data_IF_913393661769
#
_entry.id   IF_913393661769
#
_cell.length_a   1.000
_cell.length_b   1.000
_cell.length_c   1.000
_cell.angle_alpha   90.00
_cell.angle_beta   90.00
_cell.angle_gamma   90.00
#
_symmetry.space_group_name_H-M   'P 1'
#
loop_
_entity.id
_entity.type
_entity.pdbx_description
1 polymer ?
2 polymer ?
3 polymer ?
4 non-polymer ?
5 water ?
#
# COMPACT_ATOMS: atom_id res chain seq x y z
N UNK A 1 -7.92 7.87 17.93
CA UNK A 1 -8.61 6.60 18.13
C UNK A 1 -7.65 5.42 18.19
N UNK A 2 -7.96 4.36 17.45
CA UNK A 2 -7.10 3.19 17.43
C UNK A 2 -5.97 3.38 16.41
N UNK A 3 -4.93 2.54 16.55
CA UNK A 3 -3.74 2.67 15.72
C UNK A 3 -3.18 1.28 15.42
N UNK A 4 -2.36 1.21 14.38
CA UNK A 4 -1.82 -0.06 13.94
C UNK A 4 -0.33 0.09 13.65
N UNK A 5 0.40 -1.02 13.83
CA UNK A 5 1.76 -1.12 13.33
C UNK A 5 1.81 -2.39 12.50
N UNK A 6 2.39 -2.31 11.32
CA UNK A 6 2.47 -3.46 10.42
C UNK A 6 3.82 -3.51 9.75
N UNK A 7 4.37 -4.71 9.63
CA UNK A 7 5.50 -4.95 8.75
C UNK A 7 5.06 -5.77 7.55
N UNK A 8 5.61 -5.44 6.38
CA UNK A 8 5.28 -6.10 5.12
C UNK A 8 6.58 -6.64 4.53
N UNK A 9 6.68 -7.95 4.41
CA UNK A 9 7.86 -8.61 3.87
C UNK A 9 7.53 -9.15 2.49
N UNK A 10 8.43 -8.93 1.52
CA UNK A 10 8.32 -9.59 0.22
C UNK A 10 9.66 -10.23 -0.09
N UNK A 11 9.65 -11.55 -0.31
CA UNK A 11 10.82 -12.33 -0.67
C UNK A 11 10.58 -12.97 -2.04
N UNK A 12 11.49 -12.75 -2.97
CA UNK A 12 11.24 -13.06 -4.37
C UNK A 12 12.44 -13.79 -4.95
N UNK A 13 12.24 -15.03 -5.39
CA UNK A 13 13.34 -15.70 -6.07
C UNK A 13 13.40 -15.25 -7.53
N UNK A 14 14.57 -15.45 -8.14
CA UNK A 14 14.87 -14.95 -9.49
C UNK A 14 15.97 -15.84 -10.06
N UNK A 15 15.67 -17.10 -10.36
CA UNK A 15 16.74 -18.05 -10.72
C UNK A 15 17.56 -17.52 -11.89
N UNK A 16 18.88 -17.63 -11.76
CA UNK A 16 19.79 -17.10 -12.77
C UNK A 16 20.16 -15.64 -12.58
N UNK A 17 19.50 -14.94 -11.67
CA UNK A 17 19.78 -13.53 -11.42
C UNK A 17 20.13 -13.31 -9.96
N UNK A 18 20.86 -14.26 -9.38
CA UNK A 18 21.27 -14.13 -8.00
C UNK A 18 20.28 -14.73 -7.03
N UNK A 19 20.52 -14.45 -5.75
CA UNK A 19 19.74 -15.04 -4.68
C UNK A 19 18.45 -14.25 -4.46
N UNK A 20 17.45 -14.84 -3.81
CA UNK A 20 16.17 -14.13 -3.65
C UNK A 20 16.30 -12.78 -2.93
N UNK A 21 15.63 -11.78 -3.47
CA UNK A 21 15.60 -10.46 -2.85
C UNK A 21 14.63 -10.46 -1.68
N UNK A 22 15.02 -9.79 -0.60
CA UNK A 22 14.19 -9.62 0.60
C UNK A 22 13.97 -8.14 0.86
N UNK A 23 12.71 -7.71 0.86
CA UNK A 23 12.32 -6.34 1.16
C UNK A 23 11.40 -6.36 2.37
N UNK A 24 11.65 -5.47 3.32
CA UNK A 24 10.77 -5.27 4.46
C UNK A 24 10.48 -3.79 4.56
N UNK A 25 9.20 -3.43 4.78
CA UNK A 25 8.80 -2.06 5.10
C UNK A 25 7.91 -2.09 6.33
N UNK A 26 8.02 -1.05 7.14
CA UNK A 26 7.22 -0.90 8.34
C UNK A 26 6.34 0.32 8.27
N UNK A 27 5.10 0.17 8.76
CA UNK A 27 4.11 1.24 8.80
C UNK A 27 3.57 1.41 10.22
N UNK A 28 3.28 2.66 10.57
CA UNK A 28 2.36 2.95 11.65
C UNK A 28 1.16 3.63 10.99
N UNK A 29 -0.03 3.04 11.14
CA UNK A 29 -1.23 3.49 10.40
C UNK A 29 -0.84 3.56 8.92
N UNK A 30 -1.07 4.69 8.23
CA UNK A 30 -0.74 4.83 6.81
C UNK A 30 0.56 5.60 6.59
N UNK A 31 1.47 5.57 7.57
CA UNK A 31 2.75 6.24 7.49
C UNK A 31 3.86 5.19 7.47
N UNK A 32 4.56 5.06 6.35
CA UNK A 32 5.73 4.20 6.36
C UNK A 32 6.85 4.85 7.16
N UNK A 33 7.55 4.07 7.98
CA UNK A 33 8.63 4.65 8.79
C UNK A 33 9.98 3.95 8.67
N UNK A 34 10.06 2.72 8.14
CA UNK A 34 11.34 2.06 7.91
C UNK A 34 11.28 1.24 6.62
N UNK A 35 12.47 0.94 6.09
CA UNK A 35 12.59 0.03 4.95
C UNK A 35 13.91 -0.71 5.04
N UNK A 36 13.93 -1.89 4.43
CA UNK A 36 15.14 -2.69 4.23
C UNK A 36 15.04 -3.34 2.86
N UNK A 37 16.17 -3.40 2.15
CA UNK A 37 16.22 -4.02 0.83
C UNK A 37 17.55 -4.76 0.72
N UNK A 38 17.50 -6.07 0.59
CA UNK A 38 18.75 -6.83 0.53
C UNK A 38 19.54 -6.54 -0.75
N UNK A 39 18.95 -5.88 -1.74
CA UNK A 39 19.68 -5.55 -2.96
C UNK A 39 20.49 -4.27 -2.83
N UNK A 40 20.33 -3.53 -1.75
CA UNK A 40 20.98 -2.24 -1.60
C UNK A 40 22.50 -2.42 -1.52
N UNK A 41 23.22 -1.40 -2.00
CA UNK A 41 24.68 -1.46 -1.95
C UNK A 41 25.16 -1.86 -0.57
N UNK A 42 24.63 -1.23 0.47
CA UNK A 42 24.89 -1.61 1.86
C UNK A 42 23.56 -1.79 2.55
N UNK A 43 23.05 -3.02 2.67
CA UNK A 43 21.72 -3.21 3.27
C UNK A 43 21.71 -2.86 4.75
N UNK A 44 20.78 -1.98 5.13
CA UNK A 44 20.53 -1.61 6.51
C UNK A 44 19.06 -1.26 6.66
N UNK A 45 18.55 -1.42 7.87
CA UNK A 45 17.26 -0.79 8.16
C UNK A 45 17.44 0.71 8.07
N UNK A 46 16.55 1.37 7.34
CA UNK A 46 16.72 2.80 7.07
C UNK A 46 15.46 3.56 7.43
N UNK A 47 15.60 4.77 7.98
CA UNK A 47 14.42 5.56 8.35
C UNK A 47 13.67 6.07 7.13
N UNK A 48 12.36 6.15 7.26
CA UNK A 48 11.52 6.73 6.24
C UNK A 48 10.51 7.73 6.79
N UNK A 49 10.54 8.01 8.10
CA UNK A 49 9.76 9.05 8.75
C UNK A 49 10.68 9.75 9.73
N UNK A 50 10.57 11.07 9.89
CA UNK A 50 11.52 11.80 10.75
C UNK A 50 11.50 11.35 12.20
N UNK A 51 10.32 10.99 12.72
CA UNK A 51 10.20 10.66 14.14
C UNK A 51 10.91 9.36 14.52
N UNK A 52 11.24 8.49 13.56
CA UNK A 52 12.04 7.31 13.88
C UNK A 52 13.53 7.62 13.89
N UNK A 53 13.95 8.75 13.33
CA UNK A 53 15.37 9.04 13.24
C UNK A 53 16.00 9.22 14.61
N UNK A 54 15.22 9.56 15.64
CA UNK A 54 15.78 9.72 16.97
C UNK A 54 16.14 8.42 17.65
N UNK A 55 15.72 7.25 17.12
CA UNK A 55 16.19 6.01 17.72
C UNK A 55 17.71 5.90 17.57
N UNK A 56 18.34 5.32 18.59
CA UNK A 56 19.78 5.27 18.64
C UNK A 56 20.38 4.15 17.81
N UNK A 57 21.71 4.09 17.80
CA UNK A 57 22.41 3.09 16.99
C UNK A 57 22.06 1.66 17.34
N UNK A 58 21.83 1.37 18.62
CA UNK A 58 21.48 -0.01 18.98
C UNK A 58 20.20 -0.44 18.27
N UNK A 59 19.19 0.43 18.23
CA UNK A 59 17.97 0.15 17.47
C UNK A 59 18.28 -0.16 16.02
N UNK A 60 19.08 0.68 15.36
CA UNK A 60 19.31 0.50 13.93
C UNK A 60 20.14 -0.75 13.66
N UNK A 61 21.11 -1.04 14.52
CA UNK A 61 21.90 -2.27 14.33
C UNK A 61 21.05 -3.51 14.56
N UNK A 62 20.21 -3.48 15.59
CA UNK A 62 19.39 -4.66 15.91
C UNK A 62 18.40 -4.94 14.80
N UNK A 63 17.71 -3.90 14.32
CA UNK A 63 16.71 -4.13 13.28
C UNK A 63 17.38 -4.46 11.96
N UNK A 64 18.58 -3.94 11.71
CA UNK A 64 19.34 -4.35 10.53
C UNK A 64 19.72 -5.83 10.63
N UNK A 65 20.21 -6.27 11.79
CA UNK A 65 20.61 -7.67 11.95
C UNK A 65 19.44 -8.62 11.73
N UNK A 66 18.27 -8.28 12.30
CA UNK A 66 17.10 -9.13 12.12
C UNK A 66 16.79 -9.25 10.63
N UNK A 67 16.89 -8.13 9.90
CA UNK A 67 16.54 -8.11 8.48
C UNK A 67 17.55 -8.88 7.65
N UNK A 68 18.84 -8.80 7.99
CA UNK A 68 19.84 -9.59 7.29
C UNK A 68 19.67 -11.08 7.55
N UNK A 69 19.39 -11.45 8.80
CA UNK A 69 19.03 -12.83 9.12
C UNK A 69 17.79 -13.27 8.34
N UNK A 70 16.75 -12.43 8.33
CA UNK A 70 15.56 -12.77 7.55
C UNK A 70 15.88 -12.95 6.08
N UNK A 71 16.81 -12.17 5.52
CA UNK A 71 17.20 -12.41 4.13
C UNK A 71 17.58 -13.87 3.91
N UNK A 72 18.36 -14.43 4.84
CA UNK A 72 18.74 -15.83 4.73
C UNK A 72 17.57 -16.75 5.05
N UNK A 73 16.81 -16.43 6.10
CA UNK A 73 15.71 -17.31 6.51
C UNK A 73 14.68 -17.43 5.41
N UNK A 74 14.34 -16.31 4.75
CA UNK A 74 13.33 -16.36 3.69
C UNK A 74 13.85 -17.05 2.44
N UNK A 75 15.16 -17.06 2.22
CA UNK A 75 15.70 -17.87 1.13
C UNK A 75 15.53 -19.36 1.42
N UNK A 76 15.77 -19.77 2.68
CA UNK A 76 15.47 -21.14 3.07
C UNK A 76 13.99 -21.46 2.85
N UNK A 77 13.11 -20.55 3.26
CA UNK A 77 11.68 -20.80 3.13
C UNK A 77 11.27 -20.92 1.67
N UNK A 78 11.85 -20.10 0.79
CA UNK A 78 11.53 -20.21 -0.62
C UNK A 78 11.95 -21.57 -1.19
N UNK A 79 13.14 -22.04 -0.83
CA UNK A 79 13.55 -23.39 -1.21
C UNK A 79 12.58 -24.42 -0.68
N UNK A 80 12.12 -24.25 0.56
CA UNK A 80 11.20 -25.23 1.14
C UNK A 80 9.87 -25.23 0.41
N UNK A 81 9.30 -24.05 0.14
CA UNK A 81 8.00 -24.03 -0.51
C UNK A 81 8.07 -24.53 -1.94
N UNK A 82 9.16 -24.24 -2.66
CA UNK A 82 9.33 -24.83 -3.98
C UNK A 82 9.17 -26.34 -3.91
N UNK A 83 9.81 -26.97 -2.92
CA UNK A 83 9.65 -28.40 -2.73
C UNK A 83 8.25 -28.82 -2.35
N UNK A 84 7.57 -28.06 -1.47
CA UNK A 84 6.23 -28.43 -1.03
C UNK A 84 5.25 -28.48 -2.19
N UNK A 85 5.50 -27.71 -3.25
CA UNK A 85 4.64 -27.70 -4.41
C UNK A 85 5.24 -28.41 -5.61
N UNK A 86 6.33 -29.16 -5.43
CA UNK A 86 6.96 -29.92 -6.52
C UNK A 86 7.37 -29.03 -7.68
N UNK A 87 7.79 -27.79 -7.41
CA UNK A 87 8.10 -26.84 -8.46
C UNK A 87 9.56 -26.93 -8.90
N UNK A 88 9.80 -26.58 -10.16
CA UNK A 88 11.16 -26.65 -10.70
C UNK A 88 11.99 -25.49 -10.16
N UNK A 89 13.30 -25.61 -10.34
CA UNK A 89 14.21 -24.54 -9.95
C UNK A 89 14.19 -23.36 -10.92
N UNK A 90 13.41 -23.43 -11.99
CA UNK A 90 13.49 -22.43 -13.06
C UNK A 90 12.60 -21.21 -12.84
N UNK A 91 11.51 -21.38 -12.08
CA UNK A 91 10.55 -20.31 -11.94
C UNK A 91 10.82 -19.38 -10.77
N UNK A 92 10.28 -18.18 -10.89
CA UNK A 92 10.37 -17.18 -9.85
C UNK A 92 9.13 -17.27 -8.97
N UNK A 93 9.34 -17.22 -7.65
CA UNK A 93 8.26 -17.31 -6.69
C UNK A 93 8.40 -16.24 -5.62
N UNK A 94 7.28 -15.97 -4.93
CA UNK A 94 7.20 -14.87 -3.99
C UNK A 94 6.54 -15.34 -2.70
N UNK A 95 7.21 -15.13 -1.57
CA UNK A 95 6.57 -15.21 -0.26
C UNK A 95 6.27 -13.79 0.19
N UNK A 96 5.07 -13.55 0.67
CA UNK A 96 4.73 -12.29 1.29
C UNK A 96 4.22 -12.58 2.70
N UNK A 97 4.57 -11.70 3.64
CA UNK A 97 4.09 -11.84 5.00
C UNK A 97 3.77 -10.47 5.54
N UNK A 98 2.64 -10.36 6.23
CA UNK A 98 2.26 -9.15 6.95
C UNK A 98 2.02 -9.53 8.40
N UNK A 99 2.63 -8.81 9.33
CA UNK A 99 2.34 -9.06 10.74
C UNK A 99 2.34 -7.74 11.51
N UNK A 100 1.68 -7.74 12.66
CA UNK A 100 1.63 -6.52 13.44
C UNK A 100 0.49 -6.55 14.43
N UNK A 101 0.18 -5.36 14.96
CA UNK A 101 -0.74 -5.25 16.07
C UNK A 101 -1.57 -3.98 15.93
N UNK A 102 -2.78 -4.03 16.48
CA UNK A 102 -3.67 -2.89 16.62
C UNK A 102 -3.82 -2.57 18.10
N UNK A 103 -3.83 -1.28 18.44
CA UNK A 103 -4.06 -0.85 19.82
C UNK A 103 -5.19 0.16 19.84
N UNK A 104 -5.92 0.20 20.97
CA UNK A 104 -6.99 1.15 21.12
C UNK A 104 -6.47 2.50 21.54
N UNK A 105 -7.40 3.46 21.68
CA UNK A 105 -7.01 4.80 22.16
C UNK A 105 -6.24 4.78 23.47
N UNK A 106 -6.48 3.78 24.31
CA UNK A 106 -5.77 3.64 25.58
C UNK A 106 -4.49 2.81 25.44
N UNK A 107 -4.11 2.46 24.21
CA UNK A 107 -2.87 1.74 23.97
C UNK A 107 -2.93 0.25 24.20
N UNK A 108 -4.08 -0.32 24.57
CA UNK A 108 -4.15 -1.74 24.85
C UNK A 108 -4.31 -2.55 23.56
N UNK A 109 -3.73 -3.74 23.56
CA UNK A 109 -3.80 -4.60 22.38
C UNK A 109 -5.25 -4.88 22.02
N UNK A 110 -5.61 -4.58 20.77
CA UNK A 110 -6.92 -4.96 20.27
C UNK A 110 -6.88 -6.30 19.56
N UNK A 111 -5.84 -6.52 18.75
CA UNK A 111 -5.74 -7.71 17.90
C UNK A 111 -4.32 -7.78 17.35
N UNK A 112 -3.79 -8.98 17.20
CA UNK A 112 -2.52 -9.21 16.54
C UNK A 112 -2.73 -9.94 15.22
N UNK A 113 -1.75 -9.86 14.31
CA UNK A 113 -1.87 -10.43 12.98
C UNK A 113 -0.57 -11.09 12.58
N UNK A 114 -0.67 -12.19 11.85
CA UNK A 114 0.46 -12.76 11.13
C UNK A 114 -0.10 -13.57 9.98
N UNK A 115 0.09 -13.10 8.76
CA UNK A 115 -0.53 -13.72 7.59
C UNK A 115 0.50 -13.80 6.48
N UNK A 116 0.50 -14.93 5.76
CA UNK A 116 1.46 -15.18 4.71
C UNK A 116 0.75 -15.62 3.43
N UNK A 117 1.39 -15.32 2.30
CA UNK A 117 0.92 -15.71 0.98
C UNK A 117 2.09 -16.30 0.20
N UNK A 118 1.76 -17.16 -0.76
CA UNK A 118 2.75 -17.70 -1.67
C UNK A 118 2.27 -17.49 -3.10
N UNK A 119 3.11 -16.83 -3.91
CA UNK A 119 2.73 -16.46 -5.27
C UNK A 119 1.37 -15.76 -5.31
N UNK A 120 1.12 -14.89 -4.33
CA UNK A 120 -0.09 -14.09 -4.31
C UNK A 120 -1.31 -14.76 -3.73
N UNK A 121 -1.19 -15.99 -3.24
CA UNK A 121 -2.33 -16.75 -2.72
C UNK A 121 -2.12 -17.00 -1.24
N UNK A 122 -3.20 -16.86 -0.47
CA UNK A 122 -3.12 -17.13 0.97
C UNK A 122 -2.48 -18.48 1.23
N UNK A 123 -1.55 -18.51 2.18
CA UNK A 123 -0.78 -19.72 2.48
C UNK A 123 -0.98 -20.18 3.92
N UNK A 124 -0.66 -19.35 4.91
CA UNK A 124 -0.87 -19.71 6.31
C UNK A 124 -1.06 -18.43 7.12
N UNK A 125 -1.93 -18.49 8.12
CA UNK A 125 -2.22 -17.31 8.93
C UNK A 125 -2.36 -17.75 10.37
N UNK A 126 -1.84 -16.91 11.27
CA UNK A 126 -2.11 -17.06 12.69
C UNK A 126 -3.55 -16.63 12.94
N UNK A 127 -4.30 -17.46 13.67
CA UNK A 127 -5.66 -17.11 13.98
C UNK A 127 -5.68 -15.99 15.03
N UNK A 128 -6.86 -15.43 15.26
CA UNK A 128 -6.97 -14.29 16.17
C UNK A 128 -6.62 -14.65 17.59
N UNK A 129 -6.72 -15.93 17.95
CA UNK A 129 -6.33 -16.39 19.27
C UNK A 129 -4.84 -16.30 19.52
N UNK A 130 -4.04 -15.95 18.50
CA UNK A 130 -2.58 -15.91 18.59
C UNK A 130 -2.01 -17.23 19.10
N UNK A 131 -2.72 -18.32 18.80
CA UNK A 131 -2.38 -19.63 19.35
C UNK A 131 -2.47 -20.77 18.34
N UNK A 132 -3.24 -20.63 17.27
CA UNK A 132 -3.42 -21.70 16.30
C UNK A 132 -3.33 -21.12 14.90
N UNK A 133 -3.21 -22.01 13.92
CA UNK A 133 -2.92 -21.64 12.55
C UNK A 133 -4.04 -22.09 11.63
N UNK A 134 -4.20 -21.36 10.54
CA UNK A 134 -5.05 -21.79 9.44
C UNK A 134 -4.17 -21.94 8.21
N UNK A 135 -4.03 -23.16 7.74
CA UNK A 135 -3.22 -23.47 6.57
C UNK A 135 -4.12 -23.63 5.34
N UNK A 136 -3.69 -23.04 4.24
CA UNK A 136 -4.55 -23.00 3.05
C UNK A 136 -4.65 -24.35 2.36
N UNK A 137 -3.64 -25.20 2.47
CA UNK A 137 -3.59 -26.41 1.66
C UNK A 137 -2.59 -27.37 2.29
N UNK A 138 -2.37 -28.52 1.63
CA UNK A 138 -1.52 -29.53 2.24
C UNK A 138 -0.06 -29.11 2.29
N UNK A 139 0.36 -28.18 1.44
CA UNK A 139 1.72 -27.66 1.54
C UNK A 139 1.88 -26.79 2.78
N UNK A 140 0.95 -25.86 2.97
CA UNK A 140 0.99 -25.02 4.17
C UNK A 140 0.87 -25.87 5.44
N UNK A 141 0.23 -27.03 5.36
CA UNK A 141 0.16 -27.89 6.54
C UNK A 141 1.53 -28.36 6.97
N UNK A 142 2.48 -28.46 6.03
CA UNK A 142 3.85 -28.81 6.40
C UNK A 142 4.45 -27.69 7.24
N UNK A 143 4.29 -26.44 6.79
CA UNK A 143 4.73 -25.32 7.60
C UNK A 143 4.01 -25.31 8.94
N UNK A 144 2.70 -25.58 8.94
CA UNK A 144 1.94 -25.55 10.19
C UNK A 144 2.51 -26.54 11.19
N UNK A 145 2.73 -27.79 10.75
CA UNK A 145 3.27 -28.79 11.66
C UNK A 145 4.67 -28.41 12.12
N UNK A 146 5.48 -27.84 11.24
CA UNK A 146 6.80 -27.33 11.64
C UNK A 146 6.67 -26.23 12.68
N UNK A 147 5.75 -25.29 12.47
CA UNK A 147 5.63 -24.20 13.42
C UNK A 147 4.98 -24.67 14.72
N UNK A 148 4.11 -25.67 14.64
CA UNK A 148 3.54 -26.22 15.86
C UNK A 148 4.62 -26.91 16.70
N UNK A 149 5.44 -27.74 16.06
CA UNK A 149 6.55 -28.38 16.77
C UNK A 149 7.53 -27.37 17.37
N UNK A 150 7.71 -26.23 16.72
CA UNK A 150 8.62 -25.20 17.22
C UNK A 150 7.94 -24.21 18.17
N UNK A 151 6.65 -24.38 18.44
CA UNK A 151 5.91 -23.44 19.29
C UNK A 151 6.05 -22.01 18.78
N UNK A 152 5.98 -21.86 17.45
CA UNK A 152 6.18 -20.54 16.85
C UNK A 152 5.01 -19.61 17.12
N UNK A 153 3.77 -20.14 17.20
CA UNK A 153 2.65 -19.30 17.59
C UNK A 153 2.88 -18.64 18.94
N UNK A 154 3.44 -19.39 19.89
CA UNK A 154 3.78 -18.80 21.18
C UNK A 154 4.76 -17.64 21.04
N UNK A 155 5.72 -17.77 20.11
CA UNK A 155 6.67 -16.68 19.90
C UNK A 155 5.98 -15.47 19.27
N UNK A 156 5.07 -15.69 18.32
CA UNK A 156 4.31 -14.57 17.77
C UNK A 156 3.49 -13.90 18.85
N UNK A 157 2.79 -14.69 19.67
CA UNK A 157 1.98 -14.11 20.72
C UNK A 157 2.83 -13.25 21.65
N UNK A 158 4.02 -13.73 22.02
CA UNK A 158 4.87 -12.96 22.91
C UNK A 158 5.29 -11.64 22.29
N UNK A 159 5.66 -11.67 21.00
CA UNK A 159 6.00 -10.45 20.29
C UNK A 159 4.81 -9.50 20.19
N UNK A 160 3.66 -10.03 19.78
CA UNK A 160 2.50 -9.20 19.48
C UNK A 160 1.93 -8.55 20.73
N UNK A 161 1.97 -9.26 21.86
CA UNK A 161 1.46 -8.71 23.11
C UNK A 161 2.49 -7.86 23.84
N UNK A 162 3.76 -8.00 23.53
CA UNK A 162 4.81 -7.24 24.17
C UNK A 162 5.43 -6.17 23.28
N UNK A 163 6.51 -6.53 22.59
CA UNK A 163 7.29 -5.56 21.82
C UNK A 163 6.42 -4.78 20.85
N UNK A 164 5.52 -5.47 20.13
CA UNK A 164 4.71 -4.78 19.13
C UNK A 164 3.91 -3.63 19.74
N UNK A 165 3.20 -3.88 20.84
CA UNK A 165 2.39 -2.78 21.36
C UNK A 165 3.28 -1.77 22.09
N UNK A 166 4.35 -2.21 22.75
CA UNK A 166 5.21 -1.29 23.48
C UNK A 166 5.90 -0.33 22.51
N UNK A 167 6.42 -0.85 21.41
CA UNK A 167 7.10 0.03 20.47
C UNK A 167 6.10 0.85 19.67
N UNK A 168 4.93 0.29 19.34
CA UNK A 168 3.90 1.12 18.70
C UNK A 168 3.53 2.31 19.58
N UNK A 169 3.34 2.09 20.88
CA UNK A 169 3.04 3.20 21.78
C UNK A 169 4.15 4.25 21.76
N UNK A 170 5.40 3.81 21.75
CA UNK A 170 6.52 4.75 21.71
C UNK A 170 6.51 5.57 20.41
N UNK A 171 6.30 4.89 19.28
CA UNK A 171 6.26 5.57 17.99
C UNK A 171 5.14 6.60 17.95
N UNK A 172 3.96 6.23 18.46
CA UNK A 172 2.82 7.15 18.44
C UNK A 172 3.11 8.41 19.24
N UNK A 173 3.80 8.29 20.38
CA UNK A 173 4.14 9.47 21.15
C UNK A 173 5.24 10.27 20.47
N UNK A 174 6.29 9.60 20.01
CA UNK A 174 7.39 10.29 19.33
C UNK A 174 6.93 10.99 18.06
N UNK A 175 5.94 10.45 17.37
CA UNK A 175 5.45 11.10 16.17
C UNK A 175 4.06 11.70 16.30
N UNK A 176 3.68 12.08 17.52
CA UNK A 176 2.27 12.40 17.78
C UNK A 176 1.77 13.57 16.94
N UNK A 177 2.66 14.52 16.60
CA UNK A 177 2.23 15.69 15.84
C UNK A 177 1.72 15.33 14.45
N UNK A 178 2.09 14.17 13.91
CA UNK A 178 1.61 13.73 12.61
C UNK A 178 0.78 12.45 12.71
N UNK A 179 1.27 11.45 13.44
CA UNK A 179 0.55 10.18 13.55
C UNK A 179 -0.80 10.34 14.23
N UNK A 180 -0.89 11.25 15.18
CA UNK A 180 -2.16 11.47 15.89
C UNK A 180 -2.82 12.76 15.45
N UNK A 181 -2.61 13.13 14.19
CA UNK A 181 -3.26 14.28 13.58
C UNK A 181 -3.99 13.83 12.33
N UNK A 182 -5.31 13.98 12.32
CA UNK A 182 -6.08 13.69 11.13
C UNK A 182 -6.25 14.98 10.35
N UNK A 183 -5.88 14.96 9.07
CA UNK A 183 -6.03 16.13 8.20
C UNK A 183 -7.26 15.93 7.34
N UNK A 184 -8.25 16.82 7.39
CA UNK A 184 -9.49 16.59 6.65
C UNK A 184 -9.29 16.73 5.16
N UNK A 185 -10.17 16.15 4.35
CA UNK A 185 -10.10 16.37 2.92
C UNK A 185 -10.52 17.80 2.57
N UNK A 186 -9.83 18.37 1.60
CA UNK A 186 -10.34 19.52 0.87
C UNK A 186 -11.20 18.99 -0.26
N UNK A 187 -12.41 19.52 -0.38
CA UNK A 187 -13.41 18.92 -1.25
C UNK A 187 -13.90 19.93 -2.27
N UNK A 188 -14.30 19.41 -3.44
CA UNK A 188 -15.09 20.22 -4.36
C UNK A 188 -15.84 19.29 -5.31
N UNK A 189 -16.86 19.85 -5.96
CA UNK A 189 -17.68 19.11 -6.92
C UNK A 189 -17.51 19.76 -8.30
N UNK A 190 -17.14 18.95 -9.29
CA UNK A 190 -16.99 19.39 -10.67
C UNK A 190 -18.10 18.81 -11.53
N UNK A 191 -18.28 19.43 -12.69
CA UNK A 191 -19.37 19.12 -13.61
C UNK A 191 -18.77 18.97 -15.00
N UNK A 192 -18.90 17.78 -15.59
CA UNK A 192 -18.33 17.50 -16.91
C UNK A 192 -19.44 17.09 -17.86
N UNK A 193 -19.91 17.98 -18.74
CA UNK A 193 -20.93 17.56 -19.71
C UNK A 193 -20.48 16.40 -20.58
N UNK A 194 -21.38 15.46 -20.80
CA UNK A 194 -21.16 14.33 -21.68
C UNK A 194 -21.86 14.52 -23.02
N UNK A 195 -23.08 15.00 -22.98
CA UNK A 195 -23.93 15.18 -24.15
C UNK A 195 -25.01 16.17 -23.77
N UNK A 196 -25.94 16.42 -24.69
CA UNK A 196 -27.13 17.20 -24.33
C UNK A 196 -28.00 16.50 -23.30
N UNK A 197 -27.82 15.19 -23.12
CA UNK A 197 -28.67 14.37 -22.28
C UNK A 197 -28.14 14.18 -20.86
N UNK A 198 -26.82 14.15 -20.69
CA UNK A 198 -26.20 13.78 -19.42
C UNK A 198 -24.94 14.60 -19.16
N UNK A 199 -24.56 14.65 -17.88
CA UNK A 199 -23.28 15.20 -17.45
C UNK A 199 -22.75 14.39 -16.27
N UNK A 200 -21.44 14.47 -16.05
CA UNK A 200 -20.77 13.79 -14.95
C UNK A 200 -20.59 14.76 -13.78
N UNK A 201 -21.03 14.34 -12.60
CA UNK A 201 -20.73 15.07 -11.37
C UNK A 201 -19.62 14.31 -10.66
N UNK A 202 -18.52 14.98 -10.36
CA UNK A 202 -17.37 14.35 -9.72
C UNK A 202 -17.09 15.04 -8.40
N UNK A 203 -17.10 14.26 -7.32
CA UNK A 203 -16.85 14.75 -5.97
C UNK A 203 -15.42 14.41 -5.58
N UNK A 204 -14.63 15.44 -5.25
CA UNK A 204 -13.20 15.33 -5.00
C UNK A 204 -12.89 15.44 -3.51
N UNK A 205 -11.93 14.64 -3.06
CA UNK A 205 -11.37 14.77 -1.71
C UNK A 205 -9.85 14.73 -1.86
N UNK A 206 -9.19 15.78 -1.40
CA UNK A 206 -7.75 15.96 -1.58
C UNK A 206 -7.10 16.29 -0.24
N UNK A 207 -5.87 15.83 -0.07
CA UNK A 207 -5.07 16.26 1.05
C UNK A 207 -5.40 15.66 2.39
N UNK A 208 -6.12 14.53 2.44
CA UNK A 208 -6.52 13.98 3.73
C UNK A 208 -5.54 12.94 4.26
N UNK A 209 -5.50 12.81 5.58
CA UNK A 209 -4.73 11.77 6.29
C UNK A 209 -5.55 11.46 7.54
N UNK A 210 -5.77 10.17 7.87
CA UNK A 210 -5.29 8.95 7.19
C UNK A 210 -6.10 8.62 5.95
N UNK A 211 -5.84 7.46 5.34
CA UNK A 211 -6.45 7.16 4.05
C UNK A 211 -7.92 6.78 4.17
N UNK A 212 -8.33 6.25 5.33
CA UNK A 212 -9.73 5.89 5.53
C UNK A 212 -10.65 7.06 5.22
N UNK A 213 -11.62 6.85 4.33
CA UNK A 213 -12.56 7.91 3.96
C UNK A 213 -13.78 7.26 3.35
N UNK A 214 -14.90 7.97 3.40
CA UNK A 214 -16.15 7.54 2.79
C UNK A 214 -16.66 8.66 1.89
N UNK A 215 -16.70 8.39 0.59
CA UNK A 215 -17.21 9.30 -0.42
C UNK A 215 -18.39 8.62 -1.09
N UNK A 216 -19.57 9.23 -1.03
CA UNK A 216 -20.75 8.62 -1.62
C UNK A 216 -21.59 9.68 -2.32
N UNK A 217 -22.27 9.26 -3.37
CA UNK A 217 -23.26 10.09 -4.03
C UNK A 217 -24.64 9.58 -3.64
N UNK A 218 -25.54 10.50 -3.32
CA UNK A 218 -26.94 10.18 -3.12
C UNK A 218 -27.79 10.91 -4.16
N UNK A 219 -28.88 10.28 -4.57
CA UNK A 219 -29.87 10.89 -5.45
C UNK A 219 -31.21 10.82 -4.73
N UNK A 220 -31.77 11.98 -4.39
CA UNK A 220 -32.96 12.06 -3.53
C UNK A 220 -32.72 11.33 -2.22
N UNK A 221 -31.51 11.46 -1.67
CA UNK A 221 -31.18 10.86 -0.39
C UNK A 221 -30.94 9.37 -0.41
N UNK A 222 -30.87 8.75 -1.58
CA UNK A 222 -30.64 7.32 -1.71
C UNK A 222 -29.26 7.09 -2.32
N UNK A 223 -28.49 6.20 -1.71
CA UNK A 223 -27.13 5.94 -2.19
C UNK A 223 -27.15 5.43 -3.62
N UNK A 224 -26.24 5.97 -4.43
CA UNK A 224 -26.07 5.56 -5.82
C UNK A 224 -24.92 4.59 -5.97
N UNK A 225 -24.84 3.62 -5.06
CA UNK A 225 -23.67 2.72 -4.99
C UNK A 225 -23.35 2.09 -6.34
N UNK A 226 -24.35 1.45 -6.96
CA UNK A 226 -24.11 0.77 -8.23
C UNK A 226 -23.79 1.73 -9.37
N UNK A 227 -24.20 2.99 -9.25
CA UNK A 227 -24.04 3.96 -10.31
C UNK A 227 -22.84 4.89 -10.09
N UNK A 228 -22.13 4.74 -8.98
CA UNK A 228 -21.01 5.62 -8.66
C UNK A 228 -19.71 4.95 -9.06
N UNK A 229 -18.90 5.65 -9.85
CA UNK A 229 -17.54 5.23 -10.14
C UNK A 229 -16.64 5.77 -9.03
N UNK A 230 -16.00 4.86 -8.31
CA UNK A 230 -15.23 5.21 -7.12
C UNK A 230 -13.78 4.81 -7.37
N UNK A 231 -12.91 5.79 -7.58
CA UNK A 231 -11.52 5.50 -7.87
C UNK A 231 -10.79 5.04 -6.60
N UNK A 232 -9.75 4.22 -6.77
CA UNK A 232 -8.98 3.77 -5.62
C UNK A 232 -8.29 4.94 -4.95
N UNK A 233 -8.32 4.95 -3.62
CA UNK A 233 -7.61 5.99 -2.87
C UNK A 233 -6.12 5.94 -3.20
N UNK A 234 -5.54 7.11 -3.46
CA UNK A 234 -4.19 7.15 -4.02
C UNK A 234 -3.33 8.14 -3.25
N UNK A 235 -2.03 7.88 -3.14
CA UNK A 235 -1.16 8.76 -2.37
C UNK A 235 -0.74 9.98 -3.16
N UNK A 236 -0.69 11.14 -2.50
CA UNK A 236 -0.23 12.35 -3.15
C UNK A 236 1.29 12.51 -3.10
N UNK A 237 1.98 11.79 -2.21
CA UNK A 237 3.42 11.92 -2.05
C UNK A 237 3.85 12.85 -0.94
N UNK A 238 2.92 13.53 -0.28
CA UNK A 238 3.24 14.39 0.86
C UNK A 238 2.64 13.86 2.16
N UNK A 239 2.34 12.55 2.19
CA UNK A 239 1.71 11.79 3.29
C UNK A 239 0.20 11.75 3.14
N UNK A 240 -0.38 12.66 2.36
CA UNK A 240 -1.83 12.70 2.23
C UNK A 240 -2.30 11.85 1.05
N UNK A 241 -3.62 11.72 0.95
CA UNK A 241 -4.27 10.86 -0.02
C UNK A 241 -5.33 11.66 -0.76
N UNK A 242 -5.79 11.06 -1.86
CA UNK A 242 -6.73 11.66 -2.78
C UNK A 242 -7.72 10.60 -3.21
N UNK A 243 -8.97 11.02 -3.45
CA UNK A 243 -9.99 10.11 -3.96
C UNK A 243 -11.05 10.92 -4.65
N UNK A 244 -11.71 10.32 -5.64
CA UNK A 244 -12.93 10.93 -6.16
C UNK A 244 -13.98 9.87 -6.46
N UNK A 245 -15.23 10.35 -6.52
CA UNK A 245 -16.41 9.55 -6.81
C UNK A 245 -17.20 10.30 -7.88
N UNK A 246 -17.70 9.57 -8.86
CA UNK A 246 -18.40 10.23 -9.97
C UNK A 246 -19.69 9.49 -10.28
N UNK A 247 -20.68 10.26 -10.73
CA UNK A 247 -21.96 9.70 -11.13
C UNK A 247 -22.42 10.46 -12.38
N UNK A 248 -23.11 9.75 -13.26
CA UNK A 248 -23.64 10.35 -14.49
C UNK A 248 -25.08 10.75 -14.23
N UNK A 249 -25.37 12.04 -14.43
CA UNK A 249 -26.68 12.56 -14.06
C UNK A 249 -27.42 13.06 -15.28
N UNK A 250 -28.74 12.95 -15.32
CA UNK A 250 -29.50 13.59 -16.41
C UNK A 250 -29.39 15.10 -16.30
N UNK A 251 -29.21 15.75 -17.45
CA UNK A 251 -29.13 17.20 -17.49
C UNK A 251 -30.34 17.82 -16.81
N UNK A 252 -30.09 18.83 -15.97
CA UNK A 252 -31.14 19.50 -15.22
C UNK A 252 -31.50 18.87 -13.90
N UNK A 253 -31.08 17.63 -13.64
CA UNK A 253 -31.38 16.97 -12.37
C UNK A 253 -30.24 17.06 -11.36
N UNK A 254 -29.25 17.90 -11.63
CA UNK A 254 -28.04 17.94 -10.79
C UNK A 254 -28.35 18.23 -9.32
N UNK A 255 -29.41 18.99 -9.03
CA UNK A 255 -29.66 19.32 -7.63
C UNK A 255 -30.29 18.19 -6.86
N UNK A 256 -30.70 17.11 -7.52
CA UNK A 256 -31.15 15.94 -6.78
C UNK A 256 -30.00 15.10 -6.24
N UNK A 257 -28.76 15.49 -6.53
CA UNK A 257 -27.57 14.71 -6.18
C UNK A 257 -26.77 15.40 -5.10
N UNK A 258 -26.39 14.65 -4.05
CA UNK A 258 -25.54 15.18 -3.00
C UNK A 258 -24.35 14.26 -2.80
N UNK A 259 -23.18 14.84 -2.59
CA UNK A 259 -21.98 14.09 -2.24
C UNK A 259 -21.76 14.19 -0.73
N UNK A 260 -21.54 13.05 -0.10
CA UNK A 260 -21.38 12.98 1.35
C UNK A 260 -19.97 12.50 1.66
N UNK A 261 -19.29 13.22 2.54
CA UNK A 261 -17.90 12.97 2.88
C UNK A 261 -17.80 12.73 4.37
N UNK A 262 -17.23 11.60 4.75
CA UNK A 262 -16.90 11.30 6.14
C UNK A 262 -15.41 11.03 6.25
N UNK A 263 -14.76 11.71 7.20
CA UNK A 263 -13.34 11.53 7.45
C UNK A 263 -13.05 12.00 8.86
N UNK A 264 -12.09 11.33 9.51
CA UNK A 264 -11.76 11.60 10.90
C UNK A 264 -11.33 13.05 11.11
N UNK A 265 -10.76 13.69 10.10
CA UNK A 265 -10.28 15.05 10.31
C UNK A 265 -11.34 16.13 10.24
N UNK A 266 -12.54 15.76 9.87
CA UNK A 266 -13.65 16.69 9.62
C UNK A 266 -14.37 17.00 10.92
N UNK A 267 -14.65 18.28 11.19
CA UNK A 267 -15.52 18.61 12.33
C UNK A 267 -16.83 17.83 12.32
N UNK A 268 -17.47 17.74 11.16
CA UNK A 268 -18.70 16.98 10.97
C UNK A 268 -18.73 16.50 9.53
N UNK A 269 -19.52 15.47 9.23
CA UNK A 269 -19.59 15.00 7.83
C UNK A 269 -20.08 16.10 6.89
N UNK A 270 -19.59 16.06 5.66
CA UNK A 270 -19.90 17.09 4.68
C UNK A 270 -20.99 16.61 3.73
N UNK A 271 -21.81 17.57 3.29
CA UNK A 271 -22.77 17.34 2.22
C UNK A 271 -22.55 18.42 1.19
N UNK A 272 -22.16 18.01 -0.03
CA UNK A 272 -21.81 18.93 -1.09
C UNK A 272 -22.74 18.74 -2.27
N UNK A 273 -22.97 19.83 -3.00
CA UNK A 273 -23.74 19.81 -4.22
C UNK A 273 -22.96 20.54 -5.30
N UNK A 274 -23.32 20.28 -6.54
CA UNK A 274 -22.80 21.10 -7.63
C UNK A 274 -23.26 22.53 -7.43
N UNK A 275 -22.31 23.47 -7.47
CA UNK A 275 -22.60 24.89 -7.32
C UNK A 275 -22.16 25.60 -8.60
N UNK A 276 -23.05 25.72 -9.60
CA UNK A 276 -22.68 26.28 -10.89
C UNK A 276 -22.33 27.78 -10.81
N UNK B 1 0.88 -19.91 -11.92
CA UNK B 1 0.18 -19.18 -10.86
C UNK B 1 -0.73 -18.11 -11.46
N UNK B 2 -1.55 -17.49 -10.61
CA UNK B 2 -2.42 -16.42 -11.03
C UNK B 2 -1.63 -15.12 -11.04
N UNK B 3 -1.86 -14.31 -12.08
CA UNK B 3 -1.20 -13.01 -12.21
C UNK B 3 -2.28 -11.94 -12.34
N UNK B 4 -1.93 -10.73 -11.92
CA UNK B 4 -2.89 -9.64 -11.85
C UNK B 4 -2.33 -8.42 -12.56
N UNK B 5 -3.14 -7.79 -13.37
CA UNK B 5 -2.60 -6.71 -14.18
C UNK B 5 -2.69 -5.38 -13.41
N UNK B 6 -1.77 -4.44 -13.62
CA UNK B 6 -1.78 -3.23 -12.80
C UNK B 6 -2.89 -2.27 -13.20
N UNK B 7 -3.49 -1.67 -12.20
CA UNK B 7 -4.25 -0.44 -12.38
C UNK B 7 -3.29 0.74 -12.37
N UNK B 8 -3.66 1.81 -13.07
CA UNK B 8 -2.76 2.94 -13.30
C UNK B 8 -3.57 4.23 -13.11
N UNK B 9 -3.08 5.13 -12.27
CA UNK B 9 -3.61 6.48 -12.17
C UNK B 9 -2.47 7.46 -12.32
N UNK B 10 -2.72 8.50 -13.13
CA UNK B 10 -1.75 9.55 -13.41
C UNK B 10 -2.36 10.89 -13.00
N UNK B 11 -1.65 11.64 -12.17
CA UNK B 11 -2.24 12.80 -11.51
C UNK B 11 -1.12 13.60 -10.88
N UNK B 12 -1.46 14.81 -10.42
CA UNK B 12 -0.50 15.69 -9.78
C UNK B 12 -0.71 15.73 -8.28
N UNK B 13 0.36 16.06 -7.55
CA UNK B 13 0.26 16.17 -6.10
C UNK B 13 -0.69 17.28 -5.69
N UNK B 14 -0.50 18.47 -6.25
CA UNK B 14 -1.35 19.62 -6.02
C UNK B 14 -2.15 19.93 -7.28
N UNK B 15 -3.28 20.63 -7.17
CA UNK B 15 -3.98 21.08 -8.39
C UNK B 15 -3.00 21.80 -9.30
N UNK B 16 -3.11 21.51 -10.60
CA UNK B 16 -2.10 21.96 -11.54
C UNK B 16 -2.31 23.42 -11.92
N UNK B 17 -1.22 24.17 -11.91
CA UNK B 17 -1.22 25.58 -12.32
C UNK B 17 0.00 25.79 -13.21
N UNK B 18 -0.23 26.18 -14.46
CA UNK B 18 0.88 26.38 -15.39
C UNK B 18 1.93 27.31 -14.79
N UNK B 19 3.19 26.96 -15.02
CA UNK B 19 4.30 27.73 -14.50
C UNK B 19 4.65 27.48 -13.06
N UNK B 20 3.85 26.71 -12.32
CA UNK B 20 4.08 26.47 -10.90
C UNK B 20 4.56 25.04 -10.69
N UNK B 21 5.64 24.88 -9.92
CA UNK B 21 6.23 23.58 -9.70
C UNK B 21 5.28 22.70 -8.90
N UNK B 22 5.36 21.39 -9.15
CA UNK B 22 4.37 20.44 -8.71
C UNK B 22 5.06 19.07 -8.71
N UNK B 23 4.29 18.02 -8.45
CA UNK B 23 4.77 16.66 -8.61
C UNK B 23 3.81 15.90 -9.50
N UNK B 24 4.35 15.16 -10.45
CA UNK B 24 3.57 14.29 -11.32
C UNK B 24 3.67 12.87 -10.79
N UNK B 25 2.52 12.24 -10.57
CA UNK B 25 2.44 10.94 -9.94
C UNK B 25 1.93 9.90 -10.93
N UNK B 26 2.49 8.70 -10.88
CA UNK B 26 1.90 7.55 -11.54
C UNK B 26 1.79 6.45 -10.50
N UNK B 27 0.56 6.13 -10.12
CA UNK B 27 0.30 5.14 -9.08
C UNK B 27 -0.10 3.85 -9.76
N UNK B 28 0.71 2.80 -9.57
CA UNK B 28 0.42 1.48 -10.12
C UNK B 28 0.09 0.56 -8.96
N UNK B 29 -0.99 -0.20 -9.10
CA UNK B 29 -1.49 -0.97 -7.97
C UNK B 29 -2.24 -2.18 -8.49
N UNK B 30 -2.52 -3.10 -7.59
CA UNK B 30 -3.34 -4.25 -7.92
C UNK B 30 -2.65 -5.31 -8.73
N UNK B 31 -1.33 -5.27 -8.84
CA UNK B 31 -0.65 -6.18 -9.75
C UNK B 31 0.12 -7.27 -8.98
N UNK B 32 0.38 -8.35 -9.69
CA UNK B 32 1.12 -9.50 -9.17
C UNK B 32 1.62 -10.29 -10.36
N UNK B 33 2.90 -10.67 -10.43
CA UNK B 33 3.97 -10.49 -9.43
C UNK B 33 4.49 -9.05 -9.39
N UNK B 34 5.56 -8.81 -8.63
CA UNK B 34 5.96 -7.45 -8.29
C UNK B 34 6.81 -6.77 -9.35
N UNK B 35 7.49 -7.54 -10.22
CA UNK B 35 8.31 -6.91 -11.25
C UNK B 35 7.43 -6.06 -12.17
N UNK B 36 7.82 -4.81 -12.40
CA UNK B 36 7.03 -3.90 -13.22
C UNK B 36 7.96 -2.82 -13.75
N UNK B 37 7.65 -2.33 -14.94
CA UNK B 37 8.43 -1.26 -15.57
C UNK B 37 7.51 -0.06 -15.75
N UNK B 38 7.89 1.07 -15.17
CA UNK B 38 7.07 2.27 -15.20
C UNK B 38 7.94 3.42 -15.66
N UNK B 39 7.53 4.08 -16.74
CA UNK B 39 8.17 5.32 -17.17
C UNK B 39 7.16 6.46 -17.14
N UNK B 40 7.66 7.64 -16.80
CA UNK B 40 6.92 8.89 -16.95
C UNK B 40 7.42 9.57 -18.22
N UNK B 41 6.48 10.03 -19.04
CA UNK B 41 6.76 10.56 -20.37
C UNK B 41 6.45 12.05 -20.44
N UNK B 42 7.35 12.81 -21.05
CA UNK B 42 7.14 14.23 -21.33
C UNK B 42 7.17 14.39 -22.84
N UNK B 43 6.01 14.71 -23.42
CA UNK B 43 5.85 14.82 -24.87
C UNK B 43 6.38 13.58 -25.58
N UNK B 44 6.10 12.42 -25.00
CA UNK B 44 6.50 11.15 -25.58
C UNK B 44 7.88 10.64 -25.18
N UNK B 45 8.70 11.46 -24.52
CA UNK B 45 10.08 11.09 -24.20
C UNK B 45 10.22 10.75 -22.72
N UNK B 46 11.04 9.75 -22.43
CA UNK B 46 11.17 9.26 -21.07
C UNK B 46 11.82 10.32 -20.17
N UNK B 47 11.19 10.62 -19.06
CA UNK B 47 11.77 11.54 -18.07
C UNK B 47 12.86 10.80 -17.30
N UNK B 48 13.99 11.46 -17.09
CA UNK B 48 15.12 10.85 -16.37
C UNK B 48 14.95 11.01 -14.87
N UNK B 49 15.53 10.07 -14.12
CA UNK B 49 15.67 10.21 -12.67
C UNK B 49 14.32 10.27 -11.96
N UNK B 50 13.36 9.48 -12.41
CA UNK B 50 12.09 9.33 -11.72
C UNK B 50 12.30 8.45 -10.50
N UNK B 51 11.69 8.83 -9.37
CA UNK B 51 11.79 8.07 -8.14
C UNK B 51 10.51 7.26 -7.90
N UNK B 52 10.59 6.33 -6.94
CA UNK B 52 9.41 5.54 -6.61
C UNK B 52 9.45 5.13 -5.13
N UNK B 53 8.27 4.81 -4.60
CA UNK B 53 8.11 4.36 -3.23
C UNK B 53 8.71 2.97 -3.03
N UNK B 54 8.77 2.55 -1.77
CA UNK B 54 9.24 1.21 -1.43
C UNK B 54 8.11 0.19 -1.61
N UNK B 55 8.46 -0.96 -2.18
CA UNK B 55 7.46 -1.96 -2.52
C UNK B 55 6.69 -2.42 -1.29
N UNK B 56 5.37 -2.34 -1.36
CA UNK B 56 4.50 -2.91 -0.35
C UNK B 56 3.28 -3.47 -1.06
N UNK B 57 2.33 -3.97 -0.28
CA UNK B 57 1.21 -4.67 -0.89
C UNK B 57 -0.04 -4.46 -0.05
N UNK B 58 -1.18 -4.67 -0.70
CA UNK B 58 -2.51 -4.50 -0.14
C UNK B 58 -3.00 -5.77 0.54
N UNK B 59 -4.19 -5.69 1.13
CA UNK B 59 -4.73 -6.81 1.90
C UNK B 59 -4.95 -8.05 1.03
N UNK B 60 -5.16 -7.88 -0.28
CA UNK B 60 -5.32 -9.00 -1.18
C UNK B 60 -4.00 -9.47 -1.81
N UNK B 61 -2.88 -9.02 -1.27
CA UNK B 61 -1.51 -9.39 -1.63
C UNK B 61 -1.05 -8.74 -2.93
N UNK B 62 -1.88 -7.97 -3.62
CA UNK B 62 -1.41 -7.29 -4.82
C UNK B 62 -0.50 -6.12 -4.44
N UNK B 63 0.45 -5.81 -5.33
CA UNK B 63 1.48 -4.82 -5.06
C UNK B 63 1.03 -3.43 -5.50
N UNK B 64 1.66 -2.40 -4.91
CA UNK B 64 1.46 -1.02 -5.35
C UNK B 64 2.75 -0.22 -5.21
N UNK B 65 2.94 0.71 -6.13
CA UNK B 65 4.12 1.59 -6.14
C UNK B 65 3.68 2.96 -6.64
N UNK B 66 4.30 3.99 -6.08
CA UNK B 66 4.12 5.36 -6.56
C UNK B 66 5.39 5.79 -7.26
N UNK B 67 5.29 6.13 -8.54
CA UNK B 67 6.38 6.73 -9.29
C UNK B 67 6.09 8.22 -9.41
N UNK B 68 7.12 9.06 -9.21
CA UNK B 68 6.90 10.49 -9.14
C UNK B 68 8.15 11.26 -9.55
N UNK B 69 7.91 12.50 -10.00
CA UNK B 69 8.99 13.42 -10.34
C UNK B 69 8.46 14.83 -10.18
N UNK B 70 9.31 15.72 -9.67
CA UNK B 70 8.97 17.15 -9.70
C UNK B 70 8.84 17.62 -11.15
N UNK B 71 7.85 18.46 -11.40
CA UNK B 71 7.67 19.02 -12.73
C UNK B 71 6.95 20.36 -12.63
N UNK B 72 7.07 21.15 -13.68
CA UNK B 72 6.33 22.41 -13.81
C UNK B 72 5.44 22.32 -15.04
N UNK B 73 4.14 22.15 -14.89
CA UNK B 73 3.29 22.01 -16.06
C UNK B 73 3.19 23.30 -16.85
N UNK B 74 2.99 23.14 -18.16
CA UNK B 74 2.71 24.24 -19.07
C UNK B 74 1.51 23.86 -19.91
N UNK B 75 0.96 24.85 -20.61
CA UNK B 75 -0.19 24.59 -21.48
C UNK B 75 0.18 23.64 -22.61
N UNK B 76 1.43 23.68 -23.07
CA UNK B 76 1.84 22.92 -24.24
C UNK B 76 2.20 21.48 -23.89
N UNK B 77 2.92 21.29 -22.79
CA UNK B 77 3.50 19.98 -22.50
C UNK B 77 2.43 18.95 -22.18
N UNK B 78 2.59 17.76 -22.72
CA UNK B 78 1.71 16.63 -22.44
C UNK B 78 2.50 15.58 -21.66
N UNK B 79 1.87 14.99 -20.66
CA UNK B 79 2.54 14.04 -19.79
C UNK B 79 1.78 12.71 -19.78
N UNK B 80 2.51 11.63 -19.51
CA UNK B 80 1.88 10.32 -19.49
C UNK B 80 2.74 9.36 -18.68
N UNK B 81 2.17 8.20 -18.43
CA UNK B 81 2.82 7.14 -17.68
C UNK B 81 2.77 5.88 -18.54
N UNK B 82 3.92 5.22 -18.71
CA UNK B 82 4.01 4.03 -19.55
C UNK B 82 4.39 2.85 -18.68
N UNK B 83 3.56 1.81 -18.71
CA UNK B 83 3.66 0.69 -17.77
C UNK B 83 3.77 -0.60 -18.56
N UNK B 84 4.77 -1.41 -18.24
CA UNK B 84 4.84 -2.78 -18.74
C UNK B 84 4.90 -3.76 -17.57
N UNK B 85 4.30 -4.93 -17.79
CA UNK B 85 4.14 -5.96 -16.77
C UNK B 85 3.94 -7.26 -17.52
N UNK B 86 4.21 -8.38 -16.85
CA UNK B 86 4.12 -9.67 -17.54
C UNK B 86 2.69 -9.92 -18.03
N UNK B 87 1.68 -9.34 -17.37
CA UNK B 87 0.31 -9.51 -17.83
C UNK B 87 0.00 -8.72 -19.09
N UNK B 88 0.87 -7.79 -19.49
CA UNK B 88 0.60 -6.89 -20.60
C UNK B 88 1.41 -7.32 -21.82
N UNK B 89 0.73 -7.54 -22.94
CA UNK B 89 1.46 -7.91 -24.15
C UNK B 89 2.27 -6.74 -24.68
N UNK B 90 1.71 -5.53 -24.62
CA UNK B 90 2.41 -4.33 -25.00
C UNK B 90 2.33 -3.32 -23.87
N UNK B 91 3.31 -2.42 -23.75
CA UNK B 91 3.23 -1.38 -22.72
C UNK B 91 1.93 -0.59 -22.82
N UNK B 92 1.36 -0.27 -21.66
CA UNK B 92 0.14 0.52 -21.57
C UNK B 92 0.52 1.97 -21.26
N UNK B 93 -0.04 2.91 -22.00
CA UNK B 93 0.24 4.32 -21.83
C UNK B 93 -1.05 4.99 -21.36
N UNK B 94 -0.97 5.69 -20.24
CA UNK B 94 -2.10 6.42 -19.68
C UNK B 94 -1.68 7.88 -19.62
N UNK B 95 -2.45 8.73 -20.30
CA UNK B 95 -2.14 10.15 -20.36
C UNK B 95 -2.56 10.84 -19.07
N UNK B 96 -1.80 11.87 -18.69
CA UNK B 96 -2.21 12.71 -17.57
C UNK B 96 -3.40 13.55 -18.02
N UNK B 97 -4.59 13.14 -17.59
CA UNK B 97 -5.83 13.85 -17.92
C UNK B 97 -5.91 15.14 -17.11
N UNK B 98 -5.48 16.25 -17.72
CA UNK B 98 -5.50 17.55 -17.06
C UNK B 98 -6.84 18.25 -17.22
N UNK B 99 -7.93 17.50 -17.41
CA UNK B 99 -9.26 18.05 -17.60
C UNK B 99 -10.08 18.07 -16.31
N UNK B 100 -9.91 17.06 -15.47
CA UNK B 100 -10.70 16.93 -14.25
C UNK B 100 -10.22 17.86 -13.12
N UNK C 1 9.45 -1.88 15.70
CA UNK C 1 10.44 -2.87 16.11
C UNK C 1 10.09 -4.25 15.53
N UNK C 2 11.03 -4.85 14.80
CA UNK C 2 10.78 -6.12 14.12
C UNK C 2 10.77 -7.29 15.10
N UNK C 3 10.12 -8.37 14.69
CA UNK C 3 10.20 -9.61 15.45
C UNK C 3 11.46 -10.36 15.05
N UNK C 4 12.22 -10.82 16.04
CA UNK C 4 13.46 -11.53 15.79
C UNK C 4 13.22 -13.04 15.82
N UNK C 5 14.22 -13.77 15.32
CA UNK C 5 14.32 -15.23 15.48
C UNK C 5 13.18 -16.00 14.79
N UNK C 6 12.76 -15.52 13.63
CA UNK C 6 11.70 -16.22 12.90
C UNK C 6 12.11 -17.63 12.52
N UNK C 7 11.18 -18.57 12.67
CA UNK C 7 11.38 -19.91 12.12
C UNK C 7 11.08 -19.91 10.62
N UNK C 8 11.87 -20.67 9.85
CA UNK C 8 11.61 -20.74 8.43
C UNK C 8 10.34 -21.53 8.15
N UNK C 9 9.78 -21.33 6.95
CA UNK C 9 8.55 -22.02 6.53
C UNK C 9 8.83 -23.48 6.21
X LIG D 1 -1.79 -0.18 6.42
X LIG D 1 -1.17 -0.99 7.38
X LIG D 1 -0.79 0.51 5.50
X LIG D 1 -0.50 -0.35 4.39
X LIG D 1 -1.50 1.77 5.01
X LIG D 1 -0.78 2.46 4.01
X LIG E 1 11.05 -0.87 -4.81
X LIG E 1 11.08 -1.28 -3.47
X LIG E 1 11.48 -1.98 -5.79
X LIG E 1 10.36 -2.66 -6.30
X LIG E 1 12.26 -1.38 -6.96
X LIG E 1 13.64 -1.67 -6.87
#
# INVERSE_FOLDING_TARGET
GSHSMRYFYTAMSRPGRGEPRFIAVGYVDDTQFVRFDSDAASPRMAPRAPWIEQEGPEYWDRNTQISKTNTQTYRESLRNLRGYYNQSEAGSHIIQRMYGCDVGPDGRLLRGYDQSAYDGKDYIALNEDLSSWTAADTAAQITQRKWEAAREAEQLRAYLEGLCVEWLRRYLENGKETLQRADPPKTHVTHHPISDHEATLRCWALGFYPAEITLTWQRDGEDQTQDTELVETRPAGDRTFQKWAAVVVPSGEEQRYTCHVQHEGLPKPLTLRWEP
MIQRTPKIQVYSRHPAENGKSNFLNCYVSGFHPSDIEVDLLKNGERIEKVEHSDLSFSKDWSFYLLYYTEFTPTEKDEYACRVNHVTLSQPKIVKWDRDM
ELRAREESY
GOL C1 O1 C2 O2 C3 O3
GOL C1 O1 C2 O2 C3 O3
#
